data_IF_251278485324
#
_entry.id   IF_251278485324
#
_cell.length_a   1.000
_cell.length_b   1.000
_cell.length_c   1.000
_cell.angle_alpha   90.00
_cell.angle_beta   90.00
_cell.angle_gamma   90.00
#
_symmetry.space_group_name_H-M   'P 1'
#
loop_
_entity.id
_entity.type
_entity.pdbx_description
1 polymer ?
#
# COMPACT_ATOMS: atom_id res chain seq x y z
N UNK A 1 14.41 -5.35 10.06
CA UNK A 1 13.25 -5.70 9.68
C UNK A 1 12.21 -5.21 10.07
N UNK A 2 12.18 -3.63 9.04
CA UNK A 2 10.89 -2.98 9.41
C UNK A 2 9.71 -3.83 8.47
N UNK A 3 9.01 -3.86 9.49
CA UNK A 3 7.51 -4.55 9.30
C UNK A 3 6.73 -3.17 9.06
N UNK A 4 6.36 -3.50 7.79
CA UNK A 4 5.02 -2.51 7.55
C UNK A 4 4.08 -2.78 8.81
N UNK A 5 3.28 -1.35 9.48
CA UNK A 5 2.37 -1.46 10.32
C UNK A 5 0.94 -0.69 9.74
N UNK A 6 0.42 -1.63 9.09
CA UNK A 6 -1.15 -1.49 8.62
C UNK A 6 -1.55 -0.42 9.63
N UNK A 7 -1.97 -0.24 10.54
CA UNK A 7 -2.75 -0.06 11.60
C UNK A 7 -2.00 1.86 12.15
N UNK A 8 -0.64 1.69 11.71
CA UNK A 8 -0.03 3.03 12.08
C UNK A 8 0.10 3.76 10.87
N UNK A 9 0.12 2.97 9.42
CA UNK A 9 0.48 3.46 8.38
C UNK A 9 -1.05 4.28 8.00
N UNK A 10 -2.53 3.65 8.25
CA UNK A 10 -3.83 4.05 8.70
C UNK A 10 -3.76 5.15 9.29
N UNK A 11 -3.57 5.62 10.57
CA UNK A 11 -3.49 6.46 11.66
C UNK A 11 -3.16 7.75 10.89
N UNK A 12 -1.64 7.48 9.92
CA UNK A 12 -1.00 8.35 9.08
C UNK A 12 -1.64 8.97 8.32
N UNK A 13 -2.31 7.57 7.51
CA UNK A 13 -2.45 8.29 6.36
C UNK A 13 -4.40 9.13 6.39
N UNK A 14 -5.01 8.63 7.45
CA UNK A 14 -6.51 9.43 8.05
C UNK A 14 -5.84 10.98 8.10
N UNK A 15 -4.52 11.44 8.79
CA UNK A 15 -4.48 12.80 8.56
C UNK A 15 -3.67 13.39 7.76
N UNK A 16 -3.78 12.85 6.20
CA UNK A 16 -4.07 13.16 5.03
C UNK A 16 -4.71 13.96 4.35
N UNK A 17 -5.35 15.24 5.01
CA UNK A 17 -6.79 15.69 3.87
C UNK A 17 -6.54 15.94 3.02
N UNK A 18 -7.95 15.82 2.03
CA UNK A 18 -8.09 16.02 0.78
C UNK A 18 -7.22 15.25 -0.40
N UNK A 19 -6.07 13.85 0.20
CA UNK A 19 -5.44 13.52 -1.05
C UNK A 19 -6.23 11.91 -1.12
N UNK A 20 -6.09 11.45 -2.45
CA UNK A 20 -7.20 10.14 -2.57
C UNK A 20 -6.41 9.13 -2.07
N UNK A 21 -6.99 8.02 -1.80
CA UNK A 21 -7.10 7.11 -0.85
C UNK A 21 -5.45 5.91 -1.15
N UNK A 22 -5.35 6.14 -2.45
CA UNK A 22 -4.47 5.68 -3.18
C UNK A 22 -3.01 6.20 -2.68
N UNK A 23 -2.83 7.61 -3.23
CA UNK A 23 -2.18 8.31 -2.87
C UNK A 23 -1.37 8.99 -1.39
N UNK A 24 -2.73 8.79 -0.56
CA UNK A 24 -2.40 8.98 0.74
C UNK A 24 -1.98 7.83 1.95
N UNK A 25 -2.35 6.19 1.23
CA UNK A 25 -1.58 5.54 1.10
C UNK A 25 -0.07 4.89 0.98
N UNK A 26 0.61 5.36 -0.21
CA UNK A 26 1.49 5.64 -0.91
C UNK A 26 2.66 6.33 -0.02
N UNK A 27 1.95 7.85 0.15
CA UNK A 27 2.64 8.61 1.33
C UNK A 27 2.90 7.91 3.05
N UNK A 28 1.96 7.18 3.47
CA UNK A 28 1.86 7.01 4.91
C UNK A 28 2.94 6.14 4.59
N UNK A 29 3.05 4.61 3.80
CA UNK A 29 3.69 3.48 3.67
C UNK A 29 5.76 4.24 3.83
N UNK A 30 5.48 4.83 2.50
CA UNK A 30 6.43 5.58 2.09
C UNK A 30 7.09 6.25 3.35
N UNK A 31 6.54 7.16 3.92
CA UNK A 31 7.00 7.81 5.35
C UNK A 31 7.65 6.86 6.69
N UNK A 32 6.66 5.29 6.57
CA UNK A 32 6.98 4.41 7.75
C UNK A 32 8.40 3.74 7.07
N UNK A 33 8.31 3.51 5.69
CA UNK A 33 9.64 2.79 5.00
C UNK A 33 10.74 3.59 5.69
N UNK A 34 10.54 4.73 5.30
CA UNK A 34 12.22 6.01 5.88
C UNK A 34 12.53 6.30 6.82
N UNK A 35 10.94 6.50 7.12
CA UNK A 35 11.40 6.69 8.98
C UNK A 35 11.35 8.34 9.01
N UNK A 36 10.86 9.25 7.51
CA UNK A 36 10.70 10.11 7.50
C UNK A 36 9.31 10.43 7.37
N UNK A 37 8.05 11.83 7.83
CA UNK A 37 6.85 12.45 7.73
C UNK A 37 7.45 13.65 7.23
N UNK A 38 6.18 14.22 6.79
CA UNK A 38 5.45 15.28 5.74
C UNK A 38 6.11 14.74 4.42
N UNK A 39 6.13 13.76 3.68
CA UNK A 39 6.31 13.21 2.89
C UNK A 39 5.05 14.16 1.71
N UNK A 40 5.43 14.21 0.13
CA UNK A 40 4.38 14.40 -0.70
C UNK A 40 4.81 13.28 -1.75
N UNK A 41 3.75 13.03 -2.67
CA UNK A 41 3.69 12.03 -3.24
C UNK A 41 5.13 12.11 -3.97
N UNK A 42 5.26 12.70 -5.00
CA UNK A 42 6.12 13.10 -5.79
C UNK A 42 8.04 12.44 -5.02
N UNK A 43 8.08 12.74 -3.42
CA UNK A 43 8.53 12.25 -2.67
C UNK A 43 9.23 10.72 -2.10
N UNK A 44 7.36 10.41 -1.90
CA UNK A 44 7.43 9.13 -1.61
C UNK A 44 7.16 7.87 -2.90
N UNK A 45 7.50 8.06 -3.72
CA UNK A 45 7.29 7.10 -5.46
C UNK A 45 8.53 6.42 -5.13
N UNK A 46 9.98 8.07 -4.98
CA UNK A 46 11.57 7.00 -5.31
C UNK A 46 12.17 6.40 -3.85
N UNK A 47 10.97 6.89 -2.63
CA UNK A 47 11.00 5.74 -1.87
C UNK A 47 10.33 4.41 -1.87
N UNK A 48 9.98 4.09 -2.30
CA UNK A 48 9.48 2.77 -2.75
C UNK A 48 10.43 2.17 -4.09
N UNK A 49 10.70 2.99 -4.76
CA UNK A 49 12.32 3.01 -5.10
C UNK A 49 12.24 1.66 -6.02
N UNK A 50 11.27 1.38 -6.97
CA UNK A 50 10.81 0.53 -7.88
C UNK A 50 9.35 1.07 -8.98
N UNK A 51 9.88 1.14 -10.10
CA UNK A 51 8.84 1.34 -10.84
C UNK A 51 7.40 0.52 -11.18
N UNK A 52 8.08 -0.93 -11.04
CA UNK A 52 7.15 -1.91 -11.10
C UNK A 52 6.13 -2.82 -9.66
N UNK A 53 6.50 -1.81 -8.98
CA UNK A 53 5.99 -2.25 -7.81
C UNK A 53 4.97 -1.14 -7.45
N UNK A 54 5.23 0.25 -7.66
CA UNK A 54 4.23 1.11 -7.93
C UNK A 54 2.69 1.01 -8.76
N UNK A 55 3.48 0.21 -9.87
CA UNK A 55 2.38 0.05 -10.88
C UNK A 55 1.43 -1.48 -10.61
N UNK A 56 2.09 -2.24 -10.02
CA UNK A 56 1.29 -3.31 -9.06
C UNK A 56 0.48 -2.84 -8.09
N UNK A 57 1.01 -1.92 -7.63
CA UNK A 57 -0.06 -1.22 -6.30
C UNK A 57 -0.94 -0.90 -6.88
N UNK A 58 -0.73 0.19 -7.83
CA UNK A 58 -2.27 0.30 -8.88
C UNK A 58 -3.32 -0.77 -9.24
N UNK A 59 -2.50 -1.77 -10.34
CA UNK A 59 -3.41 -2.69 -10.65
C UNK A 59 -4.11 -3.46 -9.17
N UNK A 60 -3.17 -3.94 -7.82
CA UNK A 60 -4.02 -4.41 -7.50
C UNK A 60 -4.99 -3.57 -6.54
N UNK A 61 -5.16 -2.31 -5.98
CA UNK A 61 -5.57 -1.44 -6.11
C UNK A 61 -7.35 -1.05 -6.76
N UNK A 62 -7.23 -1.64 -7.96
CA UNK A 62 -8.20 -1.33 -9.09
C UNK A 62 -8.91 -2.68 -9.67
N UNK A 63 -8.19 -3.69 -9.46
CA UNK A 63 -8.44 -5.12 -9.55
C UNK A 63 -8.98 -5.64 -8.81
N UNK A 64 -8.79 -5.86 -7.06
CA UNK A 64 -9.30 -6.63 -6.32
C UNK A 64 -9.62 -5.46 -5.18
N UNK A 65 -10.95 -5.83 -4.58
CA UNK A 65 -11.97 -5.44 -3.42
C UNK A 65 -11.35 -5.41 -1.97
N UNK A 66 -11.33 -4.58 -1.00
CA UNK A 66 -11.09 -4.47 0.60
C UNK A 66 -10.91 -5.75 1.03
N UNK A 67 -12.27 -7.13 0.67
CA UNK A 67 -12.10 -8.04 1.15
C UNK A 67 -11.17 -9.36 1.09
N UNK A 68 -11.28 -8.72 -0.33
CA UNK A 68 -10.31 -10.10 -1.12
C UNK A 68 -8.69 -9.84 -1.11
N UNK A 69 -8.25 -8.48 -0.33
CA UNK A 69 -6.96 -7.96 0.18
C UNK A 69 -6.86 -8.13 1.85
N UNK A 70 -8.05 -8.46 1.93
CA UNK A 70 -8.00 -8.58 3.53
C UNK A 70 -7.62 -10.39 3.87
N UNK A 71 -8.00 -10.76 3.10
CA UNK A 71 -7.58 -12.27 3.25
C UNK A 71 -5.89 -12.39 2.69
N UNK A 72 -6.04 -11.95 1.52
CA UNK A 72 -4.38 -11.71 1.06
C UNK A 72 -3.37 -11.63 2.46
N UNK A 73 -3.71 -10.87 3.34
CA UNK A 73 -2.91 -10.44 4.07
C UNK A 73 -2.68 -11.91 5.03
N UNK A 74 -2.81 -12.97 4.73
CA UNK A 74 -3.23 -14.16 5.50
C UNK A 74 -1.36 -14.88 4.72
N UNK A 75 -0.17 -14.99 5.30
CA UNK A 75 1.11 -15.78 5.12
C UNK A 75 0.97 -16.62 4.18
N UNK A 76 -0.32 -17.41 3.82
CA UNK A 76 -0.10 -18.37 2.51
C UNK A 76 -0.37 -17.58 1.28
N UNK A 77 -0.91 -16.47 1.07
CA UNK A 77 -1.33 -15.59 -0.01
C UNK A 77 -0.29 -15.46 -1.38
N UNK A 78 1.20 -15.84 -1.17
CA UNK A 78 1.86 -15.04 -1.94
C UNK A 78 2.20 -16.25 -3.11
N UNK A 79 1.36 -14.92 -4.33
CA UNK A 79 2.02 -15.72 -5.69
C UNK A 79 3.00 -15.65 -6.23
N UNK A 80 3.68 -16.66 -5.89
CA UNK A 80 4.92 -16.39 -6.58
C UNK A 80 5.33 -16.53 -8.13
N UNK A 81 4.37 -16.93 -9.13
CA UNK A 81 4.01 -16.43 -10.57
C UNK A 81 3.85 -15.49 -10.66
N UNK A 82 3.35 -14.41 -10.25
CA UNK A 82 2.56 -13.40 -10.50
C UNK A 82 4.02 -12.07 -9.54
N UNK A 83 4.40 -12.93 -8.77
CA UNK A 83 5.78 -11.81 -8.51
C UNK A 83 6.92 -12.26 -9.32
N UNK A 84 6.80 -12.79 -9.92
CA UNK A 84 8.23 -12.95 -11.41
C UNK A 84 7.33 -12.46 -12.58
N UNK A 85 6.14 -12.41 -12.75
CA UNK A 85 5.51 -11.49 -13.91
C UNK A 85 6.04 -9.92 -13.86
N UNK A 86 5.69 -10.06 -12.51
CA UNK A 86 5.97 -8.25 -12.20
C UNK A 86 7.20 -7.78 -11.91
N UNK A 87 8.14 -8.95 -11.89
CA UNK A 87 9.17 -8.66 -11.91
C UNK A 87 10.16 -8.39 -10.24
N UNK A 88 9.36 -8.46 -9.43
CA UNK A 88 8.84 -8.06 -8.23
C UNK A 88 9.22 -9.31 -7.16
N UNK A 89 10.24 -8.52 -6.46
CA UNK A 89 10.63 -9.63 -4.83
C UNK A 89 9.68 -9.42 -4.17
N UNK A 90 9.69 -11.23 -3.35
CA UNK A 90 8.04 -11.23 -2.24
C UNK A 90 8.10 -10.09 -1.37
N UNK A 91 9.15 -9.36 -1.17
CA UNK A 91 8.92 -8.19 -0.01
C UNK A 91 8.16 -7.23 -0.71
N UNK A 92 8.60 -6.80 -2.12
CA UNK A 92 7.98 -6.18 -2.62
C UNK A 92 6.35 -6.44 -3.00
N UNK A 93 6.20 -7.65 -3.69
CA UNK A 93 5.13 -7.92 -3.78
C UNK A 93 4.16 -7.98 -2.33
N UNK A 94 4.64 -8.74 -1.16
CA UNK A 94 4.22 -8.21 -0.24
C UNK A 94 3.47 -6.64 0.47
N UNK A 95 4.64 -5.76 0.06
CA UNK A 95 4.27 -4.26 0.41
C UNK A 95 3.13 -3.89 -0.66
N UNK A 96 2.98 -4.07 -1.49
CA UNK A 96 2.15 -3.89 -2.79
C UNK A 96 1.00 -4.14 -2.24
N UNK A 97 0.50 -5.71 -1.80
CA UNK A 97 -1.00 -5.33 -0.73
C UNK A 97 -0.69 -4.92 0.46
N UNK A 98 -0.03 -4.42 0.81
CA UNK A 98 -0.61 -3.88 1.96
C UNK A 98 -0.66 -2.44 1.71
N UNK A 99 0.01 -2.19 0.60
CA UNK A 99 -0.20 -0.54 0.72
C UNK A 99 -2.06 -0.54 -0.53
N UNK A 100 -1.90 -1.42 -1.20
CA UNK A 100 -3.43 -1.59 -1.57
C UNK A 100 -4.25 -1.75 -1.25
N UNK A 101 -4.47 -3.02 0.43
CA UNK A 101 -5.29 -2.64 1.28
C UNK A 101 -5.73 -1.50 1.76
N UNK A 102 -4.60 -1.03 2.52
CA UNK A 102 -4.51 0.41 3.06
C UNK A 102 -5.19 1.32 2.33
N UNK A 103 -5.02 1.64 0.98
CA UNK A 103 -5.85 2.51 0.25
C UNK A 103 -7.36 2.38 -0.12
N UNK A 104 -7.89 0.80 0.26
CA UNK A 104 -9.31 0.68 0.51
C UNK A 104 -10.05 1.15 1.80
N UNK A 105 -8.89 0.64 2.71
CA UNK A 105 -9.44 0.64 4.34
C UNK A 105 -9.49 2.52 4.38
N UNK A 106 -8.82 3.35 3.99
CA UNK A 106 -8.79 4.79 3.91
C UNK A 106 -10.36 5.36 3.18
N UNK A 107 -10.38 4.91 1.79
CA UNK A 107 -11.40 5.07 1.37
C UNK A 107 -12.89 4.63 1.91
N UNK A 108 -13.21 3.06 2.55
CA UNK A 108 -14.15 3.32 3.35
C UNK A 108 -13.84 4.02 4.46
N UNK A 109 -12.96 4.20 5.40
CA UNK A 109 -13.54 5.20 6.40
C UNK A 109 -13.15 6.43 5.97
N UNK A 110 -13.10 7.21 5.21
CA UNK A 110 -13.20 8.57 4.40
C UNK A 110 -14.91 8.45 4.14
N UNK A 111 -15.51 7.90 3.27
CA UNK A 111 -16.53 7.71 2.89
C UNK A 111 -17.79 7.00 3.80
N UNK A 112 -17.60 6.90 4.70
CA UNK A 112 -18.14 6.39 6.19
C UNK A 112 -18.73 4.90 6.11
N UNK A 113 -18.27 4.46 4.98
CA UNK A 113 -19.08 2.82 4.81
C UNK A 113 -17.99 1.46 5.58
N UNK A 114 -18.89 1.42 6.65
CA UNK A 114 -18.64 0.78 7.95
C UNK A 114 -20.08 -0.12 8.60
#
# INVERSE_FOLDING_TARGET
MTTFDLQAALSRAMTLENIDPLDAATIAAAEQLSGKDGLTLDTALPILGNEQLIELIGFLNDSINCQQLSELCDKEFYNAEQAREWEVTEQQYRLAHEVALLSHLIEQKKEGIG
#
